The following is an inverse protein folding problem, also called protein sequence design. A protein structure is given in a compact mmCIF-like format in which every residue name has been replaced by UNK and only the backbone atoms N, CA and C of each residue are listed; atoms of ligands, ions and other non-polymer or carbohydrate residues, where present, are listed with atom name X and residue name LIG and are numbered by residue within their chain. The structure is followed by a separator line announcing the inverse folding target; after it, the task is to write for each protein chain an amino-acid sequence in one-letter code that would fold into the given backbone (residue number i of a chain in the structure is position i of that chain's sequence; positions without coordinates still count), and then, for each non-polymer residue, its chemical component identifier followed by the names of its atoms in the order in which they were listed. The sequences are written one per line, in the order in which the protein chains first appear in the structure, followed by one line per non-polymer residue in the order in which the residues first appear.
data_IF_512143705447
#
_entry.id   IF_512143705447
#
_cell.length_a   1.000
_cell.length_b   1.000
_cell.length_c   1.000
_cell.angle_alpha   90.00
_cell.angle_beta   90.00
_cell.angle_gamma   90.00
#
_symmetry.space_group_name_H-M   'P 1'
#
loop_
_entity.id
_entity.type
_entity.pdbx_description
1 polymer ?
#
# COMPACT_ATOMS: atom_id res chain seq x y z
N UNK A 1 -7.73 6.32 -14.43
CA UNK A 1 -8.35 6.46 -12.38
C UNK A 1 -7.92 5.11 -12.08
N UNK A 2 -6.91 5.27 -10.84
CA UNK A 2 -6.47 4.01 -10.50
C UNK A 2 -8.29 3.17 -9.69
N UNK A 3 -8.22 1.94 -10.17
CA UNK A 3 -9.46 0.89 -9.53
C UNK A 3 -9.25 0.36 -8.15
N UNK A 4 -8.58 1.22 -7.44
CA UNK A 4 -8.39 0.30 -5.79
C UNK A 4 -7.79 -0.95 -6.25
N UNK A 5 -6.81 -1.60 -7.29
CA UNK A 5 -6.47 -2.58 -7.13
C UNK A 5 -5.10 -2.64 -6.58
N UNK A 6 -4.27 -1.71 -6.69
CA UNK A 6 -2.82 -1.59 -6.78
C UNK A 6 -2.64 0.23 -5.94
N UNK A 7 -1.72 0.28 -5.26
CA UNK A 7 -0.75 1.38 -4.75
C UNK A 7 0.58 1.52 -4.81
N UNK A 8 0.75 2.63 -5.42
CA UNK A 8 2.31 3.19 -4.88
C UNK A 8 2.45 3.76 -4.53
N UNK A 9 2.84 4.09 -3.88
CA UNK A 9 3.44 4.78 -2.67
C UNK A 9 5.10 5.43 -3.35
N UNK A 10 5.04 6.23 -3.70
CA UNK A 10 6.61 7.13 -4.36
C UNK A 10 7.10 7.53 -3.04
N UNK A 11 9.00 6.85 -2.35
CA UNK A 11 9.54 7.08 -1.78
C UNK A 11 10.28 8.12 -1.58
N UNK A 12 10.76 8.92 -3.09
CA UNK A 12 11.43 9.83 -3.49
C UNK A 12 12.95 9.71 -3.51
N UNK A 13 12.96 8.72 -2.64
CA UNK A 13 14.79 8.54 -2.70
C UNK A 13 14.99 6.64 -2.84
N UNK A 14 16.11 6.20 -3.24
CA UNK A 14 16.50 4.91 -2.63
C UNK A 14 16.62 4.74 -1.50
N UNK A 15 16.59 3.57 -1.05
CA UNK A 15 16.78 3.26 0.31
C UNK A 15 16.33 1.82 0.99
N UNK A 16 16.78 1.80 2.27
CA UNK A 16 16.13 0.75 3.37
C UNK A 16 15.26 1.57 4.10
N UNK A 17 13.63 0.96 3.74
CA UNK A 17 12.49 1.64 4.28
C UNK A 17 11.93 0.26 5.45
N UNK A 18 11.71 0.42 6.55
CA UNK A 18 10.74 -0.41 7.61
C UNK A 18 9.34 0.27 7.23
N UNK A 19 8.62 -0.78 6.97
CA UNK A 19 7.50 -0.54 6.84
C UNK A 19 6.47 -1.31 7.93
N UNK A 20 5.60 -0.53 8.73
CA UNK A 20 5.05 -1.43 9.68
C UNK A 20 3.56 -1.33 9.60
N UNK A 21 2.71 -2.52 9.85
CA UNK A 21 0.91 -2.33 9.69
C UNK A 21 0.83 -2.20 10.91
N UNK A 22 -0.06 -1.42 11.41
CA UNK A 22 -0.69 -1.05 12.81
C UNK A 22 -2.63 -0.61 12.79
N UNK A 23 -3.39 -1.11 13.43
CA UNK A 23 -4.67 -0.84 13.68
C UNK A 23 -4.83 0.43 13.13
N UNK A 24 -4.53 1.48 14.28
CA UNK A 24 -4.76 3.01 13.50
C UNK A 24 -3.67 3.65 13.63
N UNK A 25 -3.88 4.62 12.82
CA UNK A 25 -2.89 5.64 12.89
C UNK A 25 -3.83 7.42 13.33
N UNK A 26 -2.84 7.85 14.15
CA UNK A 26 -3.31 9.44 14.46
C UNK A 26 -2.62 10.18 13.21
N UNK A 27 -3.22 10.93 13.21
CA UNK A 27 -3.37 11.91 11.89
C UNK A 27 -2.07 11.22 10.87
N UNK A 28 -3.17 10.61 9.91
CA UNK A 28 -2.91 10.29 8.99
C UNK A 28 -2.29 11.36 7.26
N UNK A 29 -1.10 11.16 7.25
CA UNK A 29 -0.63 12.14 5.77
C UNK A 29 -1.33 11.37 4.77
N UNK A 30 -2.17 11.03 4.38
CA UNK A 30 -3.19 10.86 3.38
C UNK A 30 -3.89 9.09 3.89
N UNK A 31 -4.72 8.67 2.43
CA UNK A 31 -4.90 7.47 2.16
C UNK A 31 -5.42 7.11 0.86
N UNK A 32 -5.62 5.67 0.55
CA UNK A 32 -5.85 4.95 -0.47
C UNK A 32 -6.85 4.08 -0.56
N UNK A 33 -8.01 4.21 -1.53
CA UNK A 33 -9.24 2.98 -1.77
C UNK A 33 -8.43 1.71 -2.01
N UNK A 34 -8.35 0.54 -1.35
CA UNK A 34 -8.38 -0.44 -1.92
C UNK A 34 -9.25 -1.02 -2.11
N UNK A 35 -9.25 -2.41 -3.15
CA UNK A 35 -10.26 -3.45 -2.90
C UNK A 35 -9.19 -4.71 -2.98
N UNK A 36 -9.88 -5.78 -1.65
CA UNK A 36 -8.87 -6.66 -1.60
C UNK A 36 -10.13 -7.91 -0.70
N UNK A 37 -10.39 -8.60 -2.55
CA UNK A 37 -11.74 -9.23 -2.70
C UNK A 37 -11.39 -10.83 -2.38
N UNK A 38 -9.87 -10.95 -1.60
CA UNK A 38 -9.05 -11.94 -1.43
C UNK A 38 -9.30 -12.40 0.23
N UNK A 39 -8.92 -11.19 0.85
CA UNK A 39 -8.68 -11.09 2.30
C UNK A 39 -6.95 -10.89 2.25
N UNK A 40 -6.16 -10.75 1.13
CA UNK A 40 -4.87 -11.11 1.29
C UNK A 40 -4.29 -9.64 0.45
N UNK A 41 -3.58 -9.24 1.23
CA UNK A 41 -2.83 -7.67 0.56
C UNK A 41 -1.09 -8.00 0.87
N UNK A 42 -0.12 -7.70 -0.48
CA UNK A 42 1.17 -7.85 -0.44
C UNK A 42 1.95 -6.25 -0.43
N UNK A 43 2.38 -6.20 0.27
CA UNK A 43 3.24 -4.86 0.80
C UNK A 43 5.06 -5.23 0.56
N UNK A 44 5.42 -4.56 -0.52
CA UNK A 44 6.75 -4.57 -1.07
C UNK A 44 7.10 -3.52 -2.05
N UNK A 45 8.31 -3.70 -2.70
CA UNK A 45 9.21 -2.76 -3.16
C UNK A 45 8.57 -2.95 -4.74
N UNK A 46 7.97 -1.70 -5.20
CA UNK A 46 7.37 -1.61 -6.58
C UNK A 46 8.19 -2.16 -7.52
N UNK A 47 9.28 -2.43 -7.39
CA UNK A 47 10.31 -3.20 -8.49
C UNK A 47 9.86 -4.61 -8.51
N UNK A 48 9.18 -5.22 -7.52
CA UNK A 48 9.23 -6.84 -7.00
C UNK A 48 7.73 -6.79 -8.05
N UNK A 49 7.06 -6.08 -8.47
CA UNK A 49 5.68 -6.33 -9.36
C UNK A 49 6.00 -6.85 -10.50
N UNK A 50 5.25 -7.51 -10.71
CA UNK A 50 4.98 -8.54 -12.57
C UNK A 50 4.89 -7.55 -13.71
N UNK A 51 5.65 -7.34 -14.44
CA UNK A 51 5.34 -6.50 -16.06
C UNK A 51 3.70 -7.14 -16.26
N UNK A 52 3.37 -7.86 -16.09
CA UNK A 52 2.32 -8.75 -16.99
C UNK A 52 0.47 -8.58 -16.64
N UNK A 53 0.89 -8.01 -15.16
CA UNK A 53 -0.37 -8.13 -14.61
C UNK A 53 -0.47 -7.03 -13.22
N UNK A 54 0.75 -6.69 -12.64
CA UNK A 54 0.98 -5.86 -11.29
C UNK A 54 1.23 -6.58 -10.14
N UNK A 55 0.94 -8.31 -10.17
CA UNK A 55 1.12 -8.91 -9.16
C UNK A 55 2.67 -9.13 -8.88
N UNK A 56 2.95 -9.43 -7.41
CA UNK A 56 4.21 -9.33 -6.85
C UNK A 56 4.63 -10.72 -7.90
N UNK A 57 6.11 -10.55 -7.93
CA UNK A 57 7.00 -11.38 -8.34
C UNK A 57 6.83 -12.78 -7.78
N UNK A 58 6.75 -14.32 -7.93
CA UNK A 58 6.75 -15.45 -7.98
C UNK A 58 8.00 -15.89 -7.36
N UNK A 59 9.14 -15.27 -7.81
CA UNK A 59 10.66 -15.25 -7.17
C UNK A 59 10.87 -15.33 -5.81
N UNK A 60 11.63 -16.36 -5.46
CA UNK A 60 12.15 -16.27 -3.72
C UNK A 60 13.35 -14.67 -3.47
N UNK A 61 13.34 -14.19 -4.51
CA UNK A 61 14.29 -12.45 -4.31
C UNK A 61 13.31 -11.17 -4.35
N UNK A 62 11.86 -11.64 -3.65
CA UNK A 62 11.09 -10.40 -3.76
C UNK A 62 11.20 -10.15 -1.76
N UNK A 63 11.16 -9.34 -1.87
CA UNK A 63 10.95 -8.03 -0.62
C UNK A 63 9.45 -7.42 -0.41
N UNK A 64 9.07 -8.52 0.63
CA UNK A 64 7.89 -7.70 1.15
C UNK A 64 7.40 -8.89 2.20
N UNK A 65 5.84 -8.36 2.62
CA UNK A 65 4.99 -9.63 3.16
C UNK A 65 3.62 -9.62 2.70
N UNK A 66 2.94 -10.67 2.88
CA UNK A 66 1.32 -10.90 2.94
C UNK A 66 1.12 -10.63 4.37
N UNK A 67 -0.32 -9.85 4.09
CA UNK A 67 -1.04 -8.83 5.10
C UNK A 67 -1.90 -9.36 5.07
N UNK A 68 -2.72 -10.85 5.51
CA UNK A 68 -3.96 -11.19 5.55
C UNK A 68 -5.05 -9.99 6.40
N UNK A 69 -6.25 -9.81 6.05
CA UNK A 69 -7.63 -8.85 6.90
C UNK A 69 -8.47 -9.82 6.43
N UNK A 70 -9.62 -9.18 6.80
CA UNK A 70 -11.07 -9.85 5.94
C UNK A 70 -11.22 -9.18 4.52
N UNK A 71 -11.85 -10.01 3.52
CA UNK A 71 -12.45 -9.56 2.25
C UNK A 71 -13.36 -8.22 2.19
N UNK A 72 -13.05 -7.36 1.55
CA UNK A 72 -13.81 -6.35 1.76
C UNK A 72 -12.90 -5.13 0.54
N UNK A 73 -13.62 -3.49 0.82
CA UNK A 73 -12.98 -2.61 0.22
C UNK A 73 -12.49 -2.05 1.81
N UNK A 74 -11.20 -0.67 1.67
CA UNK A 74 -10.47 -0.26 2.83
C UNK A 74 -9.78 1.40 2.33
N UNK A 75 -9.88 1.55 3.18
CA UNK A 75 -9.27 3.08 2.93
C UNK A 75 -7.86 2.47 3.96
N UNK A 76 -6.59 2.32 2.89
CA UNK A 76 -5.60 2.31 3.51
C UNK A 76 -4.77 3.55 3.87
N UNK A 77 -4.73 3.76 5.13
CA UNK A 77 -4.28 5.54 5.57
C UNK A 77 -2.59 4.95 5.81
N UNK A 78 -1.80 6.61 5.58
CA UNK A 78 -0.09 6.26 5.67
C UNK A 78 0.04 7.27 6.96
N UNK A 79 1.40 6.92 6.66
CA UNK A 79 2.16 8.24 7.84
C UNK A 79 3.49 7.80 7.55
N UNK A 80 4.73 9.03 7.42
CA UNK A 80 6.23 8.49 7.55
C UNK A 80 6.88 9.35 9.15
N UNK A 81 6.79 8.68 10.02
CA UNK A 81 7.72 9.10 11.27
C UNK A 81 8.77 8.96 10.88
N UNK A 82 9.90 9.27 11.64
CA UNK A 82 11.31 9.03 11.91
C UNK A 82 11.94 7.82 11.13
N UNK A 83 11.77 8.13 9.56
CA UNK A 83 11.58 7.44 8.47
C UNK A 83 11.54 5.67 8.59
N UNK A 84 10.14 5.60 9.14
CA UNK A 84 9.52 4.41 9.31
C UNK A 84 8.52 4.82 8.49
N UNK A 85 7.38 3.99 7.71
CA UNK A 85 6.42 4.28 6.93
C UNK A 85 5.33 3.33 7.82
N UNK A 86 4.22 4.25 8.55
CA UNK A 86 3.02 3.42 8.69
C UNK A 86 2.00 3.28 8.21
N UNK A 87 1.35 1.74 8.00
CA UNK A 87 -0.09 1.73 7.31
C UNK A 87 -0.97 1.53 7.98
N UNK A 88 -2.00 1.58 7.85
CA UNK A 88 -3.52 1.47 8.62
C UNK A 88 -4.66 0.95 7.74
N UNK A 89 -5.79 -0.15 8.04
CA UNK A 89 -6.38 -0.49 7.24
C UNK A 89 -7.84 -0.47 7.96
N UNK A 90 -8.50 0.58 7.11
CA UNK A 90 -9.89 0.89 7.65
C UNK A 90 -10.93 0.47 7.14
N UNK A 91 -12.21 -0.52 7.00
CA UNK A 91 -13.08 -0.63 6.15
C UNK A 91 -13.74 0.62 5.26
N UNK A 92 -13.82 0.23 3.99
CA UNK A 92 -14.31 1.48 3.42
C UNK A 92 -15.87 1.25 2.77
N UNK A 93 -17.02 1.95 2.05
CA UNK A 93 -17.81 1.87 0.53
C UNK A 93 -16.44 2.13 -0.30
N UNK A 94 -16.25 2.75 -0.43
CA UNK A 94 -14.66 3.79 -1.58
C UNK A 94 -14.23 2.46 -2.22
N UNK A 95 -14.22 2.10 -3.34
CA UNK A 95 -13.32 1.46 -4.07
C UNK A 95 -12.30 1.52 -5.04
N UNK A 96 -12.06 3.00 -5.62
CA UNK A 96 -11.31 3.11 -6.36
C UNK A 96 -10.97 4.67 -6.06
N UNK A 97 -9.95 5.35 -7.04
CA UNK A 97 -9.50 6.62 -6.20
C UNK A 97 -9.41 7.87 -7.43
N UNK A 98 -9.91 8.80 -7.08
CA UNK A 98 -9.72 9.85 -8.30
C UNK A 98 -8.45 10.43 -8.38
N UNK A 99 -7.48 10.43 -7.46
CA UNK A 99 -6.02 11.28 -8.19
C UNK A 99 -5.74 10.61 -9.26
N UNK A 100 -4.91 11.71 -10.09
CA UNK A 100 -4.34 11.57 -10.99
C UNK A 100 -3.03 11.39 -11.23
N UNK A 101 -2.23 12.39 -10.24
CA UNK A 101 -0.61 12.47 -9.79
C UNK A 101 -0.36 10.88 -8.91
N UNK A 102 0.92 10.74 -9.17
CA UNK A 102 1.20 9.70 -7.83
C UNK A 102 1.37 10.41 -6.30
N UNK A 103 1.26 9.61 -5.53
CA UNK A 103 0.99 9.54 -4.41
C UNK A 103 3.02 9.89 -3.95
N UNK A 104 3.13 10.99 -2.96
CA UNK A 104 4.78 11.03 -2.54
C UNK A 104 4.64 11.06 -1.12
N UNK A 105 5.12 10.66 -0.75
CA UNK A 105 5.81 10.31 0.76
C UNK A 105 6.71 11.22 1.22
N UNK A 106 6.40 12.34 1.84
CA UNK A 106 7.56 12.95 2.69
C UNK A 106 8.65 12.23 3.72
N UNK A 107 9.57 12.00 2.69
CA UNK A 107 10.28 10.88 3.74
C UNK A 107 11.73 11.52 4.67
#
# INVERSE_FOLDING_TARGET
MNEGNIAFLNLGEDGKYQVKIVEQLDAASGGIYLKVPTGRVFVGAGEDTSGGGLEPDGSGSVQGFFHDIEAGNYLMSYKVEKGVIFLASSPSSESANRFTDSIRLAI
#
